data_IF_708387288593
#
_entry.id   IF_708387288593
#
_cell.length_a   1.000
_cell.length_b   1.000
_cell.length_c   1.000
_cell.angle_alpha   90.00
_cell.angle_beta   90.00
_cell.angle_gamma   90.00
#
_symmetry.space_group_name_H-M   'P 1'
#
loop_
_entity.id
_entity.type
_entity.pdbx_description
1 polymer ?
#
# COMPACT_ATOMS: atom_id res chain seq x y z
N UNK A 1 -5.86 1.04 33.53
CA UNK A 1 -5.68 -0.19 32.70
C UNK A 1 -4.50 -0.14 32.62
N UNK A 2 -3.84 -1.21 32.70
CA UNK A 2 -1.69 -1.74 33.12
C UNK A 2 -1.82 -2.27 31.61
N UNK A 3 -0.35 -1.21 30.95
CA UNK A 3 -0.02 -1.88 29.84
C UNK A 3 0.27 -3.06 30.04
N UNK A 4 -0.41 -3.94 29.02
CA UNK A 4 0.42 -5.08 28.68
C UNK A 4 1.81 -5.07 28.51
N UNK A 5 2.73 -5.82 29.02
CA UNK A 5 4.16 -6.08 28.31
C UNK A 5 4.03 -6.33 26.90
N UNK A 6 4.73 -5.33 25.86
CA UNK A 6 4.08 -5.66 24.38
C UNK A 6 5.57 -7.10 24.55
N UNK A 7 4.81 -8.22 24.20
CA UNK A 7 5.55 -9.03 23.16
C UNK A 7 7.32 -8.55 22.74
N UNK A 8 7.84 -9.43 22.66
CA UNK A 8 9.10 -9.15 21.72
C UNK A 8 8.88 -9.25 20.45
N UNK A 9 8.05 -9.97 19.73
CA UNK A 9 7.58 -9.67 18.27
C UNK A 9 6.83 -8.03 18.43
N UNK A 10 5.72 -7.71 19.42
CA UNK A 10 4.98 -6.59 19.40
C UNK A 10 5.93 -5.25 19.50
N UNK A 11 7.28 -5.75 20.28
CA UNK A 11 8.27 -4.75 20.28
C UNK A 11 8.78 -4.28 19.33
N UNK A 12 8.95 -5.08 18.19
CA UNK A 12 10.19 -5.07 17.19
C UNK A 12 9.20 -4.72 15.82
N UNK A 13 7.61 -5.32 15.79
CA UNK A 13 6.86 -4.45 14.92
C UNK A 13 6.78 -2.80 15.54
N UNK A 14 6.80 -2.05 16.41
CA UNK A 14 6.38 -0.78 16.78
C UNK A 14 7.61 -0.52 16.54
N UNK A 15 8.87 -0.81 16.23
CA UNK A 15 10.06 -0.34 15.86
C UNK A 15 10.22 -0.23 14.47
N UNK A 16 9.75 -1.10 13.74
CA UNK A 16 9.35 -1.09 12.31
C UNK A 16 8.18 0.33 12.10
N UNK A 17 7.32 0.23 12.66
CA UNK A 17 6.26 1.04 12.39
C UNK A 17 6.74 2.70 12.68
N UNK A 18 7.30 3.04 13.97
CA UNK A 18 8.52 4.36 14.22
C UNK A 18 9.13 4.52 13.56
N UNK A 19 9.67 3.44 12.33
CA UNK A 19 11.24 3.44 11.65
C UNK A 19 10.03 4.35 10.02
N UNK A 20 9.27 3.38 9.93
CA UNK A 20 8.19 4.24 8.62
C UNK A 20 8.18 5.28 9.31
N UNK A 21 7.43 6.04 10.03
CA UNK A 21 7.08 7.54 10.45
C UNK A 21 8.13 8.23 10.28
N UNK A 22 9.69 7.87 10.55
CA UNK A 22 10.67 8.62 10.58
C UNK A 22 11.14 8.70 8.51
N UNK A 23 10.70 7.58 8.13
CA UNK A 23 11.34 7.78 6.75
C UNK A 23 10.19 8.67 5.70
N UNK A 24 8.56 8.70 6.57
CA UNK A 24 7.69 9.69 5.64
C UNK A 24 7.85 10.71 6.19
N UNK A 25 7.81 11.05 7.52
CA UNK A 25 8.05 12.44 7.40
C UNK A 25 9.53 13.24 6.71
N UNK A 26 10.40 12.47 6.63
CA UNK A 26 11.77 12.58 6.17
C UNK A 26 11.56 12.99 4.18
N UNK A 27 10.47 12.05 3.69
CA UNK A 27 10.00 12.63 2.40
C UNK A 27 9.09 13.39 2.00
N UNK A 28 8.11 14.16 3.46
CA UNK A 28 8.05 15.55 2.83
C UNK A 28 8.94 16.54 2.93
N UNK A 29 10.05 16.49 3.92
CA UNK A 29 11.25 17.70 3.10
C UNK A 29 12.22 17.56 2.14
N UNK A 30 11.74 16.58 1.30
CA UNK A 30 11.90 17.02 -0.38
C UNK A 30 13.63 16.40 -0.14
N UNK A 31 14.77 16.45 0.48
CA UNK A 31 15.66 15.36 0.46
C UNK A 31 16.74 14.36 0.74
N UNK A 32 15.05 13.46 1.03
CA UNK A 32 15.40 12.08 1.34
C UNK A 32 15.93 11.47 -0.03
N UNK A 33 16.73 10.46 0.35
CA UNK A 33 17.59 9.96 -1.14
C UNK A 33 17.78 9.01 -0.95
N UNK A 34 17.01 7.76 -2.20
CA UNK A 34 17.32 6.21 -2.50
C UNK A 34 18.53 5.66 -2.79
N UNK A 35 19.09 7.06 -3.25
CA UNK A 35 20.35 6.56 -3.88
C UNK A 35 21.77 7.37 -3.06
N UNK A 36 22.95 7.27 -3.48
CA UNK A 36 24.29 7.78 -2.59
C UNK A 36 23.66 9.03 -2.11
N UNK A 37 24.60 9.16 -0.77
CA UNK A 37 23.82 10.63 0.02
C UNK A 37 24.29 11.95 -1.05
N UNK A 38 23.61 12.81 -1.08
CA UNK A 38 24.44 14.11 -1.34
C UNK A 38 25.88 14.33 -0.41
N UNK A 39 26.52 14.83 -0.94
CA UNK A 39 27.92 15.67 -0.55
C UNK A 39 27.55 16.45 1.07
N UNK A 40 26.43 17.41 0.66
CA UNK A 40 26.18 18.31 1.45
C UNK A 40 24.98 18.17 2.09
N UNK A 41 24.80 16.56 2.59
CA UNK A 41 23.89 15.91 3.18
C UNK A 41 24.67 15.80 4.95
N UNK A 42 23.18 16.61 6.08
CA UNK A 42 23.61 16.40 7.24
C UNK A 42 23.91 14.82 7.44
N UNK A 43 24.58 14.80 9.13
CA UNK A 43 25.06 13.14 9.54
C UNK A 43 23.40 12.53 9.80
N UNK A 44 22.76 13.30 10.41
CA UNK A 44 21.42 12.71 10.35
C UNK A 44 20.48 12.71 9.02
N UNK A 45 20.74 13.37 7.97
CA UNK A 45 19.92 12.77 6.76
C UNK A 45 20.75 11.45 6.64
N UNK A 46 21.52 11.53 6.68
CA UNK A 46 22.38 10.12 5.93
C UNK A 46 22.20 9.37 6.87
N UNK A 47 21.65 8.97 8.16
CA UNK A 47 21.46 8.07 9.08
C UNK A 47 19.65 7.36 8.61
N UNK A 48 18.58 8.80 8.13
CA UNK A 48 18.04 9.04 7.76
C UNK A 48 17.48 8.35 6.34
N UNK A 49 17.90 8.36 5.30
CA UNK A 49 18.39 7.84 3.89
C UNK A 49 18.49 6.54 4.08
N UNK A 50 19.55 6.15 4.64
CA UNK A 50 20.04 4.72 4.89
C UNK A 50 19.01 4.05 5.54
N UNK A 51 18.49 4.34 6.31
CA UNK A 51 16.86 3.69 7.33
C UNK A 51 16.14 3.41 6.67
N UNK A 52 15.66 4.39 5.08
CA UNK A 52 14.73 4.50 4.24
C UNK A 52 15.50 3.76 2.96
N UNK A 53 16.31 3.45 2.60
CA UNK A 53 16.87 2.42 1.77
C UNK A 53 16.84 0.93 2.65
N UNK A 54 17.34 0.76 3.74
CA UNK A 54 16.86 -0.66 4.55
C UNK A 54 15.83 -1.32 4.29
N UNK A 55 14.70 0.12 4.83
CA UNK A 55 12.80 -0.40 4.67
C UNK A 55 12.49 -0.42 3.46
N UNK A 56 13.42 0.19 2.50
CA UNK A 56 12.87 -0.69 0.70
C UNK A 56 13.25 -1.79 0.48
N UNK A 57 14.01 -2.38 1.16
CA UNK A 57 14.71 -4.05 0.46
C UNK A 57 13.43 -4.72 0.64
N UNK A 58 13.53 -5.31 -0.53
CA UNK A 58 12.29 -6.63 -0.35
C UNK A 58 12.13 -7.49 0.28
N UNK A 59 11.04 -7.97 1.57
CA UNK A 59 11.15 -8.79 2.16
C UNK A 59 11.12 -10.03 1.70
N UNK A 60 11.38 -11.21 2.35
CA UNK A 60 11.53 -12.69 1.43
C UNK A 60 11.01 -13.97 2.53
N UNK A 61 10.55 -14.82 1.87
CA UNK A 61 10.41 -15.82 2.61
C UNK A 61 11.37 -16.24 4.23
N UNK A 62 10.75 -16.22 5.36
CA UNK A 62 12.19 -16.79 6.08
C UNK A 62 13.13 -15.61 6.68
N UNK A 63 12.78 -14.11 6.41
CA UNK A 63 13.71 -13.31 6.82
C UNK A 63 12.50 -12.47 8.08
N UNK A 64 11.56 -13.64 8.65
CA UNK A 64 10.98 -12.92 9.91
C UNK A 64 10.16 -11.43 9.84
N UNK A 65 10.29 -11.15 8.60
CA UNK A 65 9.29 -9.52 8.10
C UNK A 65 8.00 -10.10 6.96
N UNK A 66 7.73 -11.25 6.61
CA UNK A 66 6.70 -12.22 6.08
C UNK A 66 6.33 -12.76 6.87
N UNK A 67 4.80 -12.62 7.10
CA UNK A 67 3.64 -13.47 7.45
C UNK A 67 3.63 -14.67 6.80
N UNK A 68 4.21 -15.65 7.07
CA UNK A 68 4.01 -17.15 5.62
C UNK A 68 2.29 -17.73 5.94
N UNK A 69 1.82 -16.85 6.96
CA UNK A 69 0.42 -17.31 7.40
C UNK A 69 -0.78 -16.50 7.10
N UNK A 70 -0.22 -15.31 6.30
CA UNK A 70 -0.78 -14.54 5.88
C UNK A 70 -2.29 -14.77 4.61
N UNK A 71 -3.46 -14.44 4.99
CA UNK A 71 -4.50 -14.91 4.13
C UNK A 71 -4.67 -14.26 3.10
N UNK A 72 -4.56 -14.57 2.17
CA UNK A 72 -5.05 -13.85 0.44
C UNK A 72 -6.20 -13.10 0.82
N UNK A 73 -6.14 -11.71 0.69
CA UNK A 73 -7.42 -10.95 0.40
C UNK A 73 -8.34 -11.31 -1.11
N UNK A 74 -9.70 -11.43 -0.95
CA UNK A 74 -10.19 -12.02 -1.73
C UNK A 74 -10.59 -10.23 -2.31
N UNK A 75 -9.79 -10.01 -3.00
CA UNK A 75 -9.57 -9.11 -4.07
C UNK A 75 -10.69 -9.03 -5.21
N UNK A 76 -11.70 -7.87 -5.58
CA UNK A 76 -12.26 -7.82 -6.80
C UNK A 76 -11.56 -7.07 -7.93
N UNK A 77 -10.50 -5.96 -7.37
CA UNK A 77 -9.78 -5.29 -8.58
C UNK A 77 -9.14 -4.70 -7.49
N UNK A 78 -8.03 -3.63 -8.34
CA UNK A 78 -6.93 -2.60 -7.68
C UNK A 78 -6.79 -1.73 -8.17
N UNK A 79 -6.80 -0.73 -8.06
CA UNK A 79 -6.60 0.67 -8.40
C UNK A 79 -5.05 1.11 -7.78
N UNK A 80 -3.65 2.23 -8.44
CA UNK A 80 -2.60 2.59 -8.03
C UNK A 80 -3.17 3.98 -8.55
N UNK A 81 -2.95 4.93 -7.39
CA UNK A 81 -3.19 6.55 -7.50
C UNK A 81 -1.63 7.40 -7.56
N UNK A 82 -1.24 8.07 -8.02
CA UNK A 82 0.17 8.42 -8.18
C UNK A 82 0.42 9.59 -8.66
N UNK A 83 1.07 10.91 -7.79
CA UNK A 83 1.36 12.11 -8.87
C UNK A 83 1.57 12.07 -10.18
N UNK A 84 1.27 12.40 -10.76
CA UNK A 84 1.49 12.47 -12.61
C UNK A 84 0.60 11.13 -13.25
N UNK A 85 0.42 10.14 -12.33
CA UNK A 85 -0.04 8.94 -13.01
C UNK A 85 -1.16 8.35 -12.31
N UNK A 86 -2.48 8.86 -13.25
CA UNK A 86 -4.28 8.71 -12.82
C UNK A 86 -4.68 7.51 -13.52
N UNK A 87 -5.58 7.03 -13.09
CA UNK A 87 -6.27 5.81 -14.02
C UNK A 87 -7.09 6.35 -14.81
N UNK A 88 -7.37 5.87 -16.15
CA UNK A 88 -7.56 6.51 -17.28
C UNK A 88 -9.33 6.25 -16.90
N UNK A 89 -9.49 7.91 -17.35
CA UNK A 89 -11.18 8.33 -17.32
C UNK A 89 -11.18 9.16 -15.93
N UNK A 90 -9.93 8.92 -15.01
CA UNK A 90 -10.16 10.24 -13.76
C UNK A 90 -9.97 11.77 -14.18
N UNK A 91 -10.71 12.51 -14.27
CA UNK A 91 -10.10 13.76 -14.63
C UNK A 91 -9.09 14.90 -13.12
N UNK A 92 -9.78 14.39 -12.29
CA UNK A 92 -9.23 14.95 -10.86
C UNK A 92 -8.00 14.26 -10.98
N UNK A 93 -7.36 15.36 -10.37
CA UNK A 93 -5.81 15.77 -9.42
C UNK A 93 -5.40 14.57 -8.29
N UNK A 94 -3.72 13.89 -8.32
CA UNK A 94 -4.10 13.13 -7.69
C UNK A 94 -4.48 13.23 -6.07
N UNK A 95 -4.20 14.83 -5.35
CA UNK A 95 -4.47 15.77 -4.46
C UNK A 95 -5.83 15.92 -3.97
N UNK A 96 -6.77 15.83 -5.32
CA UNK A 96 -8.16 16.36 -5.34
C UNK A 96 -8.73 14.57 -5.07
N UNK A 97 -7.95 13.64 -5.62
CA UNK A 97 -8.77 12.33 -5.30
C UNK A 97 -8.33 11.88 -3.73
N UNK A 98 -7.11 12.22 -3.32
CA UNK A 98 -6.78 11.99 -2.49
C UNK A 98 -7.51 12.89 -1.02
N UNK A 99 -8.07 13.86 -1.00
CA UNK A 99 -8.57 14.60 -0.44
C UNK A 99 -10.25 14.15 -0.51
N UNK A 100 -10.51 13.58 -1.78
CA UNK A 100 -11.96 13.07 -2.02
C UNK A 100 -12.36 11.52 -0.88
N UNK A 101 -11.09 10.67 -1.01
CA UNK A 101 -10.89 9.30 -0.38
C UNK A 101 -10.30 9.63 1.16
N UNK A 102 -9.93 10.76 1.43
CA UNK A 102 -9.49 11.25 3.09
C UNK A 102 -8.74 10.56 3.56
N UNK A 103 -7.47 10.82 2.43
CA UNK A 103 -6.44 10.29 2.70
C UNK A 103 -5.58 11.63 2.25
N UNK A 104 -3.98 11.72 3.13
CA UNK A 104 -2.67 12.94 2.93
C UNK A 104 -2.47 12.33 1.69
N UNK A 105 -2.39 13.19 0.82
CA UNK A 105 -1.38 12.95 -0.36
C UNK A 105 0.50 12.69 -0.24
N UNK A 106 0.90 11.47 -0.77
CA UNK A 106 2.41 11.01 -0.78
C UNK A 106 2.96 11.25 -1.95
N UNK A 107 4.14 11.13 -1.88
CA UNK A 107 5.23 10.74 -2.74
C UNK A 107 5.03 9.93 -3.91
N UNK A 108 4.96 8.83 -3.39
CA UNK A 108 4.80 7.02 -3.23
C UNK A 108 3.63 7.01 -3.94
N UNK A 109 2.58 7.66 -3.68
CA UNK A 109 0.77 7.66 -3.79
C UNK A 109 0.23 6.29 -3.14
N UNK A 110 -1.35 5.92 -3.32
CA UNK A 110 -2.04 5.13 -3.08
C UNK A 110 -2.90 4.00 -3.45
N UNK A 111 -2.28 2.60 -3.10
CA UNK A 111 -3.30 1.85 -3.70
C UNK A 111 -4.27 1.79 -3.29
N UNK A 112 -5.83 1.33 -4.23
CA UNK A 112 -6.65 1.19 -3.96
C UNK A 112 -7.81 -0.12 -3.73
N UNK A 113 -7.82 -0.63 -2.85
CA UNK A 113 -8.14 -2.29 -3.15
C UNK A 113 -9.66 -2.56 -2.63
N UNK A 114 -10.14 -2.78 -3.85
CA UNK A 114 -11.87 -3.42 -3.21
C UNK A 114 -11.98 -4.55 -2.97
N UNK A 115 -12.80 -5.03 -2.10
CA UNK A 115 -12.63 -6.20 -1.66
C UNK A 115 -13.93 -5.85 -0.87
N UNK A 116 -14.73 -7.10 0.19
CA UNK A 116 -15.45 -7.15 1.23
C UNK A 116 -14.67 -7.47 2.58
N UNK A 117 -15.54 -6.82 3.80
CA UNK A 117 -15.13 -7.15 4.76
C UNK A 117 -15.47 -8.40 5.47
N UNK A 118 -15.23 -8.45 6.69
CA UNK A 118 -15.88 -9.74 8.17
C UNK A 118 -17.46 -9.35 7.75
N UNK A 119 -18.03 -10.20 7.35
CA UNK A 119 -19.53 -10.18 6.96
C UNK A 119 -20.35 -9.68 5.41
N UNK A 120 -18.96 -9.68 4.51
CA UNK A 120 -19.59 -9.57 2.95
C UNK A 120 -20.07 -8.23 2.86
N UNK A 121 -19.32 -7.68 3.21
CA UNK A 121 -20.24 -6.03 3.31
C UNK A 121 -19.04 -4.99 2.01
N UNK A 122 -18.81 -4.43 0.99
CA UNK A 122 -18.56 -3.92 -0.34
C UNK A 122 -17.20 -3.12 0.88
N UNK A 123 -16.18 -3.35 0.38
CA UNK A 123 -15.10 -1.93 1.32
C UNK A 123 -13.93 -2.12 0.03
N UNK A 124 -13.58 -0.27 0.25
CA UNK A 124 -12.11 -0.23 -0.21
C UNK A 124 -11.33 -0.16 1.13
N UNK A 125 -10.22 -1.05 0.84
CA UNK A 125 -8.73 -0.68 1.65
C UNK A 125 -7.88 0.30 0.69
N UNK A 126 -6.93 1.50 1.48
CA UNK A 126 -6.84 2.67 1.07
C UNK A 126 -5.11 2.28 1.97
N UNK A 127 -4.22 1.54 0.94
CA UNK A 127 -2.84 1.22 1.48
C UNK A 127 -1.42 1.58 0.65
N UNK A 128 -0.58 1.69 1.40
CA UNK A 128 0.91 1.91 1.22
C UNK A 128 1.73 1.50 0.28
N UNK A 129 0.87 -0.27 0.10
CA UNK A 129 1.57 -1.22 -0.79
C UNK A 129 1.31 -0.82 -2.34
N UNK A 130 1.60 0.69 -2.69
CA UNK A 130 1.92 0.53 -4.08
C UNK A 130 2.89 -0.29 -4.69
N UNK A 131 3.96 -0.64 -4.96
CA UNK A 131 4.68 -1.50 -5.65
C UNK A 131 4.37 -3.14 -5.51
N UNK A 132 3.75 -3.76 -4.64
CA UNK A 132 2.84 -4.86 -4.70
C UNK A 132 1.79 -4.71 -5.72
N UNK A 133 1.45 -3.69 -5.47
CA UNK A 133 -0.11 -3.79 -6.22
C UNK A 133 0.21 -3.56 -7.47
N UNK A 134 1.51 -3.02 -8.16
CA UNK A 134 2.36 -2.79 -9.68
C UNK A 134 2.74 -4.19 -9.63
N UNK A 135 2.90 -5.02 -9.01
CA UNK A 135 3.40 -6.04 -9.61
C UNK A 135 2.06 -7.28 -9.33
N UNK A 136 1.20 -7.00 -8.59
CA UNK A 136 0.00 -7.64 -8.76
C UNK A 136 -0.71 -7.82 -10.56
N UNK A 137 -0.27 -6.53 -10.80
CA UNK A 137 -0.83 -5.71 -12.35
C UNK A 137 0.37 -6.45 -13.07
N UNK A 138 1.36 -6.82 -13.16
CA UNK A 138 2.50 -7.32 -13.86
C UNK A 138 2.21 -8.65 -14.09
N UNK A 139 1.04 -9.17 -12.83
CA UNK A 139 1.55 -10.54 -12.88
C UNK A 139 -0.16 -10.96 -13.43
N UNK A 140 -1.03 -10.19 -13.57
CA UNK A 140 -2.36 -10.57 -14.25
C UNK A 140 -2.36 -10.34 -15.36
N UNK A 141 -1.70 -8.96 -15.35
CA UNK A 141 -0.82 -9.11 -17.49
C UNK A 141 -0.78 -9.95 -18.16
N UNK A 142 0.18 -11.06 -17.72
CA UNK A 142 0.65 -12.08 -17.71
C UNK A 142 -0.21 -13.34 -17.50
N UNK A 143 -1.27 -13.18 -17.26
CA UNK A 143 -3.15 -14.41 -17.40
C UNK A 143 -2.54 -15.31 -15.94
N UNK A 144 -1.53 -14.42 -14.69
CA UNK A 144 -1.31 -15.27 -13.89
C UNK A 144 -2.40 -14.57 -11.92
N UNK A 145 -3.78 -15.51 -12.34
CA UNK A 145 -4.57 -14.94 -11.45
C UNK A 145 -4.26 -15.19 -10.05
N UNK A 146 -3.43 -14.34 -9.08
CA UNK A 146 -2.82 -14.23 -8.11
C UNK A 146 -3.59 -13.06 -7.28
N UNK A 147 -3.48 -13.89 -5.55
CA UNK A 147 -4.90 -12.57 -5.33
C UNK A 147 -3.43 -12.11 -4.52
N UNK A 148 -2.94 -11.11 -3.64
CA UNK A 148 -2.19 -10.17 -3.00
C UNK A 148 -3.24 -10.90 -1.14
N UNK A 149 -1.69 -11.01 -0.19
CA UNK A 149 -1.96 -11.17 0.73
C UNK A 149 -2.65 -9.99 1.74
N UNK A 150 -3.25 -10.59 2.73
CA UNK A 150 -3.71 -9.36 3.87
C UNK A 150 -2.60 -8.36 3.92
N UNK A 151 -2.59 -6.60 3.67
CA UNK A 151 -2.08 -5.84 4.06
C UNK A 151 -1.47 -5.83 5.36
N UNK A 152 -0.18 -5.08 5.85
CA UNK A 152 -0.33 -5.38 7.55
C UNK A 152 -1.08 -3.87 7.69
N UNK A 153 -1.92 -3.84 9.05
CA UNK A 153 -2.56 -2.62 9.61
C UNK A 153 -1.60 -1.74 9.11
N UNK A 154 -0.38 -1.04 9.68
CA UNK A 154 0.28 -0.09 9.54
C UNK A 154 0.12 0.20 7.92
N UNK A 155 0.00 -0.86 6.78
CA UNK A 155 -0.18 -0.70 5.27
C UNK A 155 -1.80 0.16 5.55
N UNK A 156 -2.71 0.18 6.05
CA UNK A 156 -3.45 0.22 5.71
C UNK A 156 -3.89 1.93 6.22
N UNK A 157 -4.00 3.01 5.37
CA UNK A 157 -4.75 4.60 5.66
C UNK A 157 -5.34 4.55 6.43
N UNK A 158 -6.89 3.96 5.68
CA UNK A 158 -7.81 3.99 5.56
C UNK A 158 -9.03 2.78 5.28
N UNK A 159 -9.67 2.05 5.74
CA UNK A 159 -10.74 1.55 4.81
C UNK A 159 -12.69 2.67 5.01
N UNK A 160 -13.14 2.54 3.36
CA UNK A 160 -13.83 2.79 3.10
C UNK A 160 -15.42 1.96 2.66
N UNK A 161 -16.76 2.27 3.41
CA UNK A 161 -17.80 1.30 2.71
C UNK A 161 -17.78 1.73 0.93
N UNK A 162 -18.22 0.71 0.62
CA UNK A 162 -18.26 0.50 -0.96
C UNK A 162 -16.90 0.22 -2.02
N UNK A 163 -17.14 0.03 -3.27
CA UNK A 163 -16.23 0.20 -4.40
C UNK A 163 -15.87 1.17 -4.48
N UNK A 164 -14.68 1.96 -4.87
CA UNK A 164 -14.64 3.45 -5.29
C UNK A 164 -13.78 2.54 -6.36
N UNK A 165 -14.36 3.67 -7.98
CA UNK A 165 -14.00 3.23 -8.92
C UNK A 165 -13.02 4.29 -9.11
N UNK A 166 -12.31 4.25 -10.86
CA UNK A 166 -12.41 2.88 -11.58
C UNK A 166 -11.13 2.32 -10.96
N UNK A 167 -10.99 1.06 -11.26
CA UNK A 167 -9.98 -0.19 -11.23
C UNK A 167 -10.12 -1.19 -12.34
N UNK A 168 -8.22 -1.77 -11.78
CA UNK A 168 -7.98 -3.15 -12.83
C UNK A 168 -8.90 -4.40 -12.04
N UNK A 169 -9.71 -5.25 -12.57
CA UNK A 169 -10.68 -5.94 -11.82
C UNK A 169 -9.36 -6.84 -11.64
N UNK A 170 -9.64 -7.80 -10.53
CA UNK A 170 -8.57 -9.16 -10.56
C UNK A 170 -9.15 -10.58 -11.38
N UNK A 171 -8.26 -10.77 -11.88
CA UNK A 171 -8.71 -12.11 -12.92
C UNK A 171 -9.51 -12.62 -11.80
N UNK A 172 -9.46 -13.26 -10.66
CA UNK A 172 -10.44 -14.28 -9.93
C UNK A 172 -11.86 -13.18 -9.16
N UNK A 173 -11.26 -11.98 -9.20
CA UNK A 173 -12.43 -10.78 -9.11
C UNK A 173 -13.60 -10.82 -9.90
N UNK A 174 -13.36 -11.08 -11.33
CA UNK A 174 -14.11 -10.71 -12.21
C UNK A 174 -15.11 -12.34 -12.30
N UNK A 175 -14.67 -13.64 -11.73
CA UNK A 175 -15.27 -14.79 -11.78
C UNK A 175 -16.25 -14.95 -10.62
N UNK A 176 -15.71 -13.83 -9.66
CA UNK A 176 -16.39 -13.86 -8.38
C UNK A 176 -17.59 -12.96 -7.86
N UNK A 177 -17.81 -11.90 -9.24
CA UNK A 177 -18.58 -11.35 -9.51
C UNK A 177 -18.84 -10.91 -10.51
N UNK A 178 -19.28 -11.83 -11.31
CA UNK A 178 -19.97 -12.06 -12.59
C UNK A 178 -19.77 -11.22 -13.51
N UNK A 179 -18.87 -10.07 -13.33
CA UNK A 179 -18.33 -8.62 -13.94
C UNK A 179 -17.68 -8.47 -15.57
N UNK A 180 -17.59 -9.82 -15.88
CA UNK A 180 -16.61 -10.40 -17.06
C UNK A 180 -17.48 -9.52 -18.30
N UNK A 181 -16.98 -8.50 -18.44
CA UNK A 181 -17.63 -7.36 -19.34
C UNK A 181 -17.56 -6.16 -19.06
N UNK A 182 -17.92 -5.48 -17.94
CA UNK A 182 -18.45 -3.84 -17.61
C UNK A 182 -17.39 -3.03 -16.51
N UNK A 183 -17.43 -2.10 -16.79
CA UNK A 183 -16.54 -1.33 -15.98
C UNK A 183 -17.73 -0.91 -14.72
N UNK A 184 -17.09 -1.30 -13.78
CA UNK A 184 -17.91 -0.72 -12.55
C UNK A 184 -18.10 1.19 -12.77
N UNK A 185 -19.34 1.50 -12.32
CA UNK A 185 -19.50 2.95 -12.46
C UNK A 185 -19.17 3.92 -11.35
#
# INVERSE_FOLDING_TARGET
>A
MTSGELSDQDYLREIERLAGRVRAAASDEGWLSYLEDPQDSTPLQRSVNALARALRHYHFSGDGCLEEDRPPVRLVGATVLKPGIMPAGVEETYEEVCARIGVDPRPEGWALWNTWSDGDLKVTMVVAAVETTEGLFANWARGRPVDPVTPLPSQVALIRHGWIGPVTLAPRGVSRTGLGGLPLA
#
